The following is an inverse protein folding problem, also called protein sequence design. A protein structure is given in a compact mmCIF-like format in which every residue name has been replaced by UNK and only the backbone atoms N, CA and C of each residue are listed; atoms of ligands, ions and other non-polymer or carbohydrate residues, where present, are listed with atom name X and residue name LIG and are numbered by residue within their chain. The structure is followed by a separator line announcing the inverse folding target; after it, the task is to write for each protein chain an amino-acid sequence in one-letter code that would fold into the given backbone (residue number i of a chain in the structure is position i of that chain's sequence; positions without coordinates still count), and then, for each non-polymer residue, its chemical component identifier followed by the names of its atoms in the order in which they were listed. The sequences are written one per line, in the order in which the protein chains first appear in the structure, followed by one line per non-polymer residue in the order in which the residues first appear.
data_IF_562776549971
#
_entry.id   IF_562776549971
#
_cell.length_a   1.000
_cell.length_b   1.000
_cell.length_c   1.000
_cell.angle_alpha   90.00
_cell.angle_beta   90.00
_cell.angle_gamma   90.00
#
_symmetry.space_group_name_H-M   'P 1'
#
loop_
_entity.id
_entity.type
_entity.pdbx_description
1 polymer ?
#
# COMPACT_ATOMS: atom_id res chain seq x y z
N UNK A 1 9.30 10.41 -31.91
CA UNK A 1 7.99 11.12 -31.24
C UNK A 1 7.59 9.44 -30.36
N UNK A 2 8.29 10.06 -29.31
CA UNK A 2 7.83 9.23 -27.84
C UNK A 2 6.43 9.39 -27.82
N UNK A 3 5.84 7.78 -27.73
CA UNK A 3 4.43 7.67 -27.12
C UNK A 3 4.58 7.88 -25.76
N UNK A 4 3.71 8.81 -25.14
CA UNK A 4 3.78 8.86 -23.38
C UNK A 4 2.58 7.93 -23.48
N UNK A 5 3.17 6.98 -22.63
CA UNK A 5 2.30 5.34 -21.67
C UNK A 5 1.08 6.34 -20.95
N UNK A 6 0.20 6.60 -20.89
CA UNK A 6 -0.63 7.78 -20.22
C UNK A 6 -0.94 5.90 -19.88
N UNK A 7 -0.88 5.45 -18.93
CA UNK A 7 -1.46 4.03 -17.90
C UNK A 7 -3.25 4.55 -17.53
N UNK A 8 -3.72 4.43 -18.73
CA UNK A 8 -5.12 4.11 -18.59
C UNK A 8 -5.47 3.66 -17.54
N UNK A 9 -5.84 3.53 -15.87
CA UNK A 9 -6.18 3.51 -14.77
C UNK A 9 -7.68 2.38 -15.72
N UNK A 10 -7.26 1.12 -15.91
CA UNK A 10 -8.84 0.53 -16.18
C UNK A 10 -9.73 0.73 -14.83
N UNK A 11 -11.32 0.85 -15.28
CA UNK A 11 -12.12 1.17 -14.60
C UNK A 11 -12.34 -0.27 -13.68
N UNK A 12 -11.75 -1.44 -13.47
CA UNK A 12 -11.96 -2.92 -13.27
C UNK A 12 -12.44 -2.81 -11.81
N UNK A 13 -11.51 -2.16 -10.58
CA UNK A 13 -11.31 -2.27 -9.37
C UNK A 13 -12.29 -1.02 -8.78
N UNK A 14 -13.08 -0.25 -9.49
CA UNK A 14 -13.47 0.67 -8.55
C UNK A 14 -12.80 1.90 -7.94
N UNK A 15 -11.62 2.29 -7.94
CA UNK A 15 -10.22 2.75 -7.68
C UNK A 15 -10.56 3.97 -7.57
N UNK A 16 -10.45 5.04 -6.07
CA UNK A 16 -10.67 6.39 -6.21
C UNK A 16 -8.79 6.55 -5.23
N UNK A 17 -8.48 6.92 -6.21
CA UNK A 17 -6.56 7.87 -5.43
C UNK A 17 -6.88 9.05 -4.76
N UNK A 18 -6.35 8.49 -3.33
CA UNK A 18 -6.18 9.88 -2.44
C UNK A 18 -4.95 10.57 -3.22
N UNK A 19 -5.28 12.19 -3.31
CA UNK A 19 -3.98 12.96 -3.87
C UNK A 19 -4.18 14.26 -2.98
N UNK A 20 -5.23 14.62 -2.24
CA UNK A 20 -4.74 15.75 -1.18
C UNK A 20 -4.07 15.11 0.07
N UNK A 21 -2.82 15.89 0.31
CA UNK A 21 -2.11 15.93 1.02
C UNK A 21 -2.56 16.37 2.50
N UNK A 22 -3.52 16.90 2.87
CA UNK A 22 -3.98 17.59 4.37
C UNK A 22 -4.95 16.34 4.57
N UNK A 23 -5.42 15.41 4.01
CA UNK A 23 -6.04 14.00 3.76
C UNK A 23 -5.19 12.85 3.94
N UNK A 24 -4.31 13.28 3.45
CA UNK A 24 -3.56 12.47 3.31
C UNK A 24 -2.83 11.99 4.49
N UNK A 25 -2.12 13.37 5.18
CA UNK A 25 -1.39 13.86 6.29
C UNK A 25 -1.94 13.16 7.62
N UNK A 26 -3.58 13.35 7.16
CA UNK A 26 -4.99 13.36 8.86
C UNK A 26 -4.80 11.53 9.04
N UNK A 27 -4.75 11.22 8.04
CA UNK A 27 -5.09 9.79 7.91
C UNK A 27 -4.01 8.74 8.64
N UNK A 28 -2.41 9.77 7.95
CA UNK A 28 -1.21 8.87 8.89
C UNK A 28 -0.88 9.19 9.76
N UNK A 29 -1.43 10.55 10.50
CA UNK A 29 -1.31 11.07 11.79
C UNK A 29 -2.48 10.33 12.76
N UNK A 30 -3.90 9.85 11.93
CA UNK A 30 -5.42 9.07 13.24
C UNK A 30 -4.24 7.13 12.31
N UNK A 31 -3.74 6.67 12.02
CA UNK A 31 -2.98 5.35 12.01
C UNK A 31 -1.76 5.97 13.29
N UNK A 32 -1.01 6.91 13.18
CA UNK A 32 0.21 6.97 14.34
C UNK A 32 0.78 5.71 14.60
N UNK A 33 2.08 5.49 13.49
CA UNK A 33 2.51 4.37 13.18
C UNK A 33 3.67 4.50 14.45
N UNK A 34 3.63 3.16 15.10
CA UNK A 34 4.89 3.39 16.15
C UNK A 34 5.92 2.59 15.87
N UNK A 35 7.55 2.69 16.09
CA UNK A 35 8.19 1.66 15.99
C UNK A 35 7.57 0.50 16.73
N UNK A 36 8.36 -0.46 15.67
CA UNK A 36 8.22 -2.21 16.36
C UNK A 36 6.82 -2.34 16.04
N UNK A 37 6.44 -1.62 14.83
CA UNK A 37 4.86 -2.09 14.62
C UNK A 37 5.16 -3.05 13.58
N UNK A 38 4.02 -3.70 13.26
CA UNK A 38 3.93 -4.72 11.78
C UNK A 38 2.70 -3.55 10.74
N UNK A 39 2.89 -2.75 10.12
CA UNK A 39 1.57 -2.18 9.43
C UNK A 39 1.58 -3.31 7.93
N UNK A 40 0.23 -3.70 7.56
CA UNK A 40 -0.36 -4.31 6.03
C UNK A 40 -0.88 -3.01 5.40
N UNK A 41 -0.95 -2.93 4.76
CA UNK A 41 -2.13 -1.74 3.59
C UNK A 41 -2.56 -2.39 2.61
N UNK A 42 -4.03 -2.59 2.60
CA UNK A 42 -4.83 -3.15 1.40
C UNK A 42 -4.87 -2.04 0.65
N UNK A 43 -4.35 -2.52 -0.63
CA UNK A 43 -4.26 -1.73 -2.10
C UNK A 43 -3.53 -0.12 -2.43
N UNK A 44 -3.05 -0.40 -2.07
CA UNK A 44 -1.08 1.07 -1.95
C UNK A 44 -2.05 1.65 -2.98
N UNK A 45 -2.49 1.37 -4.31
CA UNK A 45 -2.74 1.88 -5.65
C UNK A 45 -1.39 2.40 -5.79
N UNK A 46 -1.66 4.17 -6.09
CA UNK A 46 -0.14 4.85 -5.86
C UNK A 46 0.50 5.41 -5.29
N UNK A 47 0.48 4.43 -4.30
CA UNK A 47 1.17 4.43 -2.98
C UNK A 47 0.90 5.97 -2.55
N UNK A 48 -0.05 6.32 -1.89
CA UNK A 48 -0.66 7.40 -1.41
C UNK A 48 -0.19 7.55 0.07
N UNK A 49 -0.59 6.57 0.71
CA UNK A 49 -0.34 6.10 1.77
C UNK A 49 0.71 6.05 2.08
N UNK A 50 1.07 4.63 1.28
CA UNK A 50 2.67 4.10 1.73
C UNK A 50 3.43 4.89 1.98
N UNK A 51 3.85 5.70 0.69
CA UNK A 51 5.16 6.48 0.80
C UNK A 51 5.37 7.51 2.35
N UNK A 52 4.52 8.16 2.75
CA UNK A 52 4.60 8.79 4.46
C UNK A 52 4.35 7.49 5.01
N UNK A 53 4.21 6.35 5.13
CA UNK A 53 3.60 5.58 6.16
C UNK A 53 4.93 4.56 6.34
N UNK A 54 6.19 4.52 5.07
CA UNK A 54 7.23 4.26 5.51
C UNK A 54 8.93 4.96 5.93
N UNK A 55 7.85 6.21 6.03
CA UNK A 55 8.89 6.85 6.72
C UNK A 55 9.44 7.04 8.60
N UNK A 56 7.69 6.28 8.40
CA UNK A 56 7.29 6.27 9.74
C UNK A 56 7.16 5.21 10.97
N UNK A 57 7.57 3.75 9.73
CA UNK A 57 7.59 2.54 9.86
C UNK A 57 8.49 1.71 9.92
N UNK A 58 8.51 0.69 10.65
CA UNK A 58 9.90 -0.27 10.64
C UNK A 58 9.75 -1.41 9.84
N UNK A 59 8.43 -1.58 9.69
CA UNK A 59 8.10 -2.87 8.60
C UNK A 59 6.85 -2.84 7.89
N UNK A 60 6.72 -2.60 6.92
CA UNK A 60 5.66 -2.42 5.95
C UNK A 60 5.03 -3.60 4.94
N UNK A 61 4.09 -4.29 5.16
CA UNK A 61 3.69 -4.78 4.02
C UNK A 61 2.27 -4.54 3.36
N UNK A 62 1.96 -4.75 1.46
CA UNK A 62 1.32 -4.20 1.00
C UNK A 62 0.86 -5.23 0.26
N UNK A 63 -0.45 -5.21 -0.16
CA UNK A 63 -0.96 -6.17 -0.73
C UNK A 63 -1.78 -5.60 -1.87
N UNK A 64 -1.43 -5.77 -3.29
CA UNK A 64 -1.91 -5.62 -4.05
C UNK A 64 -2.71 -6.36 -5.79
N UNK A 65 -3.86 -5.99 -5.58
CA UNK A 65 -4.71 -7.15 -6.65
C UNK A 65 -4.17 -7.24 -7.99
N UNK A 66 -3.56 -5.47 -8.00
CA UNK A 66 -3.63 -5.43 -9.70
C UNK A 66 -2.26 -5.05 -10.23
N UNK A 67 -2.16 -6.27 -11.00
CA UNK A 67 -1.26 -6.82 -11.34
C UNK A 67 -0.20 -5.47 -12.28
N UNK A 68 -1.00 -4.38 -13.16
CA UNK A 68 -0.55 -3.32 -13.76
C UNK A 68 0.03 -2.84 -12.71
N UNK A 69 -0.48 -2.28 -11.45
CA UNK A 69 0.50 -1.51 -10.45
C UNK A 69 1.46 -2.27 -9.88
N UNK A 70 1.78 -3.73 -9.59
CA UNK A 70 2.89 -3.83 -9.15
C UNK A 70 4.22 -3.41 -9.29
N UNK A 71 4.55 -3.97 -10.68
CA UNK A 71 5.38 -3.02 -11.55
C UNK A 71 6.03 -1.69 -11.10
N UNK A 72 4.66 -1.02 -11.25
CA UNK A 72 5.11 0.26 -10.65
C UNK A 72 5.31 0.51 -9.36
N UNK A 73 4.92 0.01 -8.23
CA UNK A 73 4.91 -0.08 -7.07
C UNK A 73 6.33 -0.32 -6.61
N UNK A 74 6.63 -1.49 -7.12
CA UNK A 74 8.58 -2.07 -6.97
C UNK A 74 9.16 -1.00 -7.59
N UNK A 75 8.76 -0.36 -8.86
CA UNK A 75 9.99 0.55 -9.36
C UNK A 75 9.80 1.77 -8.80
N UNK A 76 9.15 2.30 -8.42
CA UNK A 76 8.88 3.82 -7.07
C UNK A 76 9.66 3.31 -5.79
N UNK A 77 9.42 2.24 -5.07
CA UNK A 77 9.23 1.95 -3.92
C UNK A 77 10.98 0.81 -3.27
N UNK A 78 11.65 0.92 -4.45
CA UNK A 78 13.21 -0.07 -4.63
C UNK A 78 13.49 0.32 -3.63
N UNK A 79 14.26 1.47 -3.12
CA UNK A 79 14.85 2.23 -1.70
C UNK A 79 14.49 1.79 -0.53
N UNK A 80 13.18 1.01 -0.12
CA UNK A 80 12.63 1.17 1.09
C UNK A 80 12.36 -0.79 1.31
N UNK A 81 14.41 -1.17 2.36
CA UNK A 81 14.36 -1.88 2.54
C UNK A 81 13.40 -3.08 3.57
N UNK A 82 12.51 -2.35 4.42
CA UNK A 82 10.96 -2.27 4.93
C UNK A 82 9.62 -2.49 4.31
N UNK A 83 9.80 -2.80 3.25
CA UNK A 83 8.74 -2.91 2.17
C UNK A 83 8.51 -4.25 1.37
N UNK A 84 7.43 -4.80 1.77
CA UNK A 84 7.11 -5.76 1.31
C UNK A 84 6.33 -6.10 -0.08
N UNK A 85 6.22 -6.08 -0.83
CA UNK A 85 4.67 -6.38 -1.91
C UNK A 85 4.44 -7.04 -2.38
N UNK A 86 3.09 -7.92 -2.15
CA UNK A 86 2.61 -8.99 -2.48
C UNK A 86 1.48 -8.75 -3.33
N UNK A 87 1.63 -9.27 -4.57
CA UNK A 87 0.74 -9.60 -5.56
C UNK A 87 -0.47 -10.34 -5.68
N UNK A 88 -1.48 -9.91 -4.35
CA UNK A 88 -2.25 -11.05 -4.10
C UNK A 88 -3.69 -10.38 -3.96
N UNK A 89 -4.83 -11.39 -4.42
CA UNK A 89 -6.04 -10.75 -3.59
C UNK A 89 -6.22 -10.85 -2.05
N UNK A 90 -6.05 -9.56 -1.17
CA UNK A 90 -6.54 -9.32 0.07
C UNK A 90 -7.66 -10.30 0.44
N UNK A 91 -8.95 -10.64 0.11
CA UNK A 91 -9.83 -11.35 0.52
C UNK A 91 -9.49 -12.93 1.14
N UNK A 92 -8.43 -12.74 -0.35
CA UNK A 92 -8.11 -14.57 0.11
C UNK A 92 -6.70 -14.59 0.35
N UNK A 93 -5.86 -13.61 1.10
CA UNK A 93 -4.55 -13.49 1.60
C UNK A 93 -4.51 -13.85 2.98
N UNK A 94 -3.26 -15.24 3.36
CA UNK A 94 -3.28 -15.26 4.90
C UNK A 94 -2.46 -14.56 5.04
N UNK A 95 -3.11 -13.66 6.13
CA UNK A 95 -2.63 -12.18 6.98
C UNK A 95 -1.67 -12.97 8.30
N UNK A 96 -2.08 -14.52 8.56
CA UNK A 96 -1.14 -14.86 9.54
C UNK A 96 0.07 -15.32 9.18
N UNK A 97 0.22 -15.20 7.62
CA UNK A 97 1.51 -15.71 6.93
C UNK A 97 2.70 -14.98 6.95
N UNK A 98 2.19 -13.75 7.78
CA UNK A 98 3.29 -11.80 7.69
C UNK A 98 3.55 -12.09 9.19
N UNK A 99 2.97 -12.76 10.34
CA UNK A 99 3.51 -12.66 11.57
C UNK A 99 4.69 -13.70 11.95
N UNK A 100 5.60 -12.87 12.25
CA UNK A 100 6.95 -13.63 12.21
C UNK A 100 7.40 -13.97 13.89
N UNK A 101 6.98 -12.75 14.94
CA UNK A 101 7.29 -13.18 16.17
C UNK A 101 6.19 -13.06 17.20
N UNK A 102 5.26 -13.43 16.43
CA UNK A 102 3.26 -13.22 17.63
C UNK A 102 2.97 -11.88 17.67
N UNK A 103 3.46 -11.27 16.92
CA UNK A 103 3.03 -9.29 16.86
C UNK A 103 1.60 -9.04 16.19
N UNK A 104 0.85 -8.55 16.50
CA UNK A 104 -0.33 -8.13 16.13
C UNK A 104 -0.25 -7.41 14.76
N UNK A 105 -0.88 -7.45 13.38
CA UNK A 105 -0.49 -7.10 12.51
C UNK A 105 -1.94 -5.48 12.94
N UNK A 106 -1.57 -4.44 12.15
CA UNK A 106 -2.19 -3.50 11.75
C UNK A 106 -2.69 -3.04 10.50
N UNK A 107 -3.71 -3.83 10.46
CA UNK A 107 -4.24 -3.49 8.79
C UNK A 107 -4.70 -1.94 8.45
N UNK A 108 -4.32 -1.40 7.51
CA UNK A 108 -4.76 -0.10 6.74
C UNK A 108 -5.40 -0.40 5.38
N UNK A 109 -5.98 0.92 4.92
CA UNK A 109 -6.53 0.49 3.48
C UNK A 109 -7.36 1.65 3.16
N UNK A 110 -7.58 2.54 2.02
CA UNK A 110 -8.04 3.05 1.65
C UNK A 110 -9.31 2.49 0.17
N UNK A 111 -9.82 1.32 0.91
CA UNK A 111 -10.24 -0.10 0.20
C UNK A 111 -11.75 0.83 -0.73
N UNK A 112 -11.68 -0.05 -1.73
CA UNK A 112 -12.75 0.08 -3.05
C UNK A 112 -14.18 -0.17 -2.26
N UNK A 113 -15.53 0.66 -2.75
CA UNK A 113 -16.61 0.52 -2.08
C UNK A 113 -17.59 -1.03 -2.57
N UNK A 114 -16.99 -1.40 -3.54
CA UNK A 114 -17.29 -2.69 -4.03
C UNK A 114 -16.72 -4.01 -3.51
#
# INVERSE_FOLDING_TARGET
MESTLIHKARKRFGQNFLHDQHVISDIVAAIDPQPGQHLVEIGPGRAALTVPLLQSCDQLDVIELDRDLVPLLQAKLAGFPHLTIHQADALAFDYSSLVERGEKLRVIGNLPYN
#
